data_IF_462644860220
#
_entry.id   IF_462644860220
#
_cell.length_a   1.000
_cell.length_b   1.000
_cell.length_c   1.000
_cell.angle_alpha   90.00
_cell.angle_beta   90.00
_cell.angle_gamma   90.00
#
_symmetry.space_group_name_H-M   'P 1'
#
loop_
_entity.id
_entity.type
_entity.pdbx_description
1 polymer ?
#
# COMPACT_ATOMS: atom_id res chain seq x y z
N UNK A 1 14.08 2.15 -9.92
CA UNK A 1 12.27 1.76 -9.76
C UNK A 1 11.57 3.18 -9.73
N UNK A 2 10.15 3.49 -9.94
CA UNK A 2 9.56 4.56 -9.95
C UNK A 2 8.54 4.15 -9.35
N UNK A 3 8.47 4.62 -8.22
CA UNK A 3 7.18 5.06 -7.66
C UNK A 3 6.34 5.56 -8.24
N UNK A 4 4.33 5.61 -7.93
CA UNK A 4 3.80 6.42 -8.44
C UNK A 4 3.21 7.49 -7.12
N UNK A 5 3.04 7.16 -5.57
CA UNK A 5 2.83 8.12 -4.71
C UNK A 5 3.55 7.49 -3.55
N UNK A 6 4.07 7.96 -2.33
CA UNK A 6 4.56 7.52 -0.94
C UNK A 6 3.95 8.47 0.05
N UNK A 7 3.74 7.40 0.74
CA UNK A 7 2.90 8.02 2.19
C UNK A 7 3.55 7.49 3.42
N UNK A 8 4.14 8.64 4.31
CA UNK A 8 4.84 8.49 5.11
C UNK A 8 3.46 8.22 6.48
N UNK A 9 3.83 6.95 6.86
CA UNK A 9 2.85 6.86 7.85
C UNK A 9 3.74 6.54 9.01
N UNK A 10 3.71 7.38 10.15
CA UNK A 10 4.82 7.34 11.03
C UNK A 10 6.37 7.45 11.00
N UNK A 11 6.78 8.30 10.28
CA UNK A 11 7.38 8.60 9.45
C UNK A 11 8.31 7.24 8.57
N UNK A 12 7.60 6.42 8.40
CA UNK A 12 7.81 5.22 7.10
C UNK A 12 7.05 5.33 5.69
N UNK A 13 8.08 5.27 4.76
CA UNK A 13 7.43 5.62 3.69
C UNK A 13 6.57 4.17 2.86
N UNK A 14 6.09 4.39 2.93
CA UNK A 14 4.80 3.66 2.13
C UNK A 14 4.70 3.71 0.51
N UNK A 15 5.09 2.82 -0.30
CA UNK A 15 5.90 3.25 -1.49
C UNK A 15 4.08 2.63 -2.19
N UNK A 16 3.54 3.25 -3.41
CA UNK A 16 2.57 3.16 -4.23
C UNK A 16 2.87 3.03 -5.48
N UNK A 17 2.60 1.57 -6.53
CA UNK A 17 3.24 1.84 -7.84
C UNK A 17 2.02 0.86 -8.35
N UNK A 18 1.55 1.20 -9.79
CA UNK A 18 0.72 1.10 -10.02
C UNK A 18 1.35 0.03 -11.15
N UNK A 19 0.07 -1.29 -11.38
CA UNK A 19 0.84 -2.33 -12.43
C UNK A 19 0.03 -2.19 -14.19
N UNK A 20 0.76 -3.27 -14.61
CA UNK A 20 0.32 -3.20 -16.23
C UNK A 20 -1.49 -3.83 -15.48
N UNK A 21 -1.45 -4.89 -15.10
CA UNK A 21 -3.20 -5.09 -15.01
C UNK A 21 -4.04 -4.10 -14.38
N UNK A 22 -4.06 -2.60 -14.27
CA UNK A 22 -4.01 -2.01 -13.63
C UNK A 22 -4.82 -2.09 -12.19
N UNK A 23 -3.77 -3.20 -11.44
CA UNK A 23 -4.00 -3.13 -9.98
C UNK A 23 -3.32 -1.94 -9.40
N UNK A 24 -2.77 -1.84 -8.25
CA UNK A 24 -1.27 -1.59 -7.53
C UNK A 24 -0.84 -2.44 -6.59
N UNK A 25 0.53 -2.03 -6.10
CA UNK A 25 0.95 -2.63 -5.57
C UNK A 25 1.52 -1.57 -4.39
N UNK A 26 1.37 -1.98 -2.96
CA UNK A 26 1.77 -1.15 -1.57
C UNK A 26 2.62 -1.94 -0.86
N UNK A 27 3.65 -1.14 -0.89
CA UNK A 27 5.45 -1.74 -0.20
C UNK A 27 5.66 -1.17 0.73
N UNK A 28 6.35 -1.52 1.84
CA UNK A 28 6.76 -1.12 3.12
C UNK A 28 8.12 -1.60 3.42
N UNK A 29 9.01 -0.72 4.04
CA UNK A 29 10.29 -1.84 4.86
C UNK A 29 9.53 -2.23 6.13
N UNK A 30 10.17 -3.53 5.78
CA UNK A 30 9.90 -3.92 7.54
C UNK A 30 9.77 -3.27 8.83
N UNK A 31 8.85 -3.06 9.44
CA UNK A 31 8.11 -2.40 10.91
C UNK A 31 6.61 -2.35 10.94
N UNK A 32 7.00 -3.46 12.25
CA UNK A 32 5.56 -4.10 12.54
C UNK A 32 4.59 -3.34 13.04
N UNK A 33 4.51 -1.73 13.40
CA UNK A 33 3.35 -1.29 13.42
C UNK A 33 2.81 -0.76 12.18
N UNK A 34 3.44 -0.45 11.13
CA UNK A 34 3.01 -0.16 9.52
C UNK A 34 2.82 -1.22 8.83
N UNK A 35 3.34 -1.99 9.46
CA UNK A 35 2.77 -3.58 8.36
C UNK A 35 1.14 -3.74 9.08
N UNK A 36 1.09 -3.86 10.73
CA UNK A 36 -0.46 -4.23 11.04
C UNK A 36 -1.32 -3.25 9.77
N UNK A 37 -0.80 -1.75 10.02
CA UNK A 37 -1.98 -0.65 9.84
C UNK A 37 -1.87 -0.78 7.78
N UNK A 38 -0.94 -0.96 6.96
CA UNK A 38 -0.92 -1.70 6.02
C UNK A 38 -1.42 -2.59 5.49
N UNK A 39 -1.50 -3.82 6.53
CA UNK A 39 -2.12 -4.98 6.42
C UNK A 39 -3.76 -4.60 6.73
N UNK A 40 -3.92 -3.95 7.46
CA UNK A 40 -5.39 -4.14 7.85
C UNK A 40 -6.38 -3.15 6.95
N UNK A 41 -5.48 -2.37 5.92
CA UNK A 41 -6.16 -0.93 5.07
C UNK A 41 -6.25 -2.33 3.72
N UNK A 42 -5.05 -2.70 3.30
CA UNK A 42 -5.00 -3.55 2.05
C UNK A 42 -6.03 -5.14 1.91
N UNK A 43 -6.00 -5.68 3.38
CA UNK A 43 -6.98 -7.00 3.66
C UNK A 43 -8.58 -6.90 3.10
N UNK A 44 -8.85 -7.67 2.53
CA UNK A 44 -9.82 -7.37 1.83
C UNK A 44 -10.14 -6.68 0.36
N UNK A 45 -8.97 -6.08 0.16
CA UNK A 45 -9.18 -5.01 -1.27
C UNK A 45 -8.32 -5.77 -1.81
N UNK A 46 -7.00 -6.89 -1.96
CA UNK A 46 -6.29 -6.91 -2.06
C UNK A 46 -5.66 -8.74 -1.36
N UNK A 47 -4.21 -8.97 -2.43
CA UNK A 47 -4.05 -10.18 -1.83
C UNK A 47 -1.90 -9.87 -1.19
N UNK A 48 -1.85 -10.43 -0.20
CA UNK A 48 0.01 -10.39 -0.52
C UNK A 48 0.55 -11.25 -1.51
N UNK A 49 1.58 -10.58 -1.55
CA UNK A 49 2.13 -11.34 -2.70
C UNK A 49 3.52 -12.12 -1.67
N UNK A 50 4.46 -13.00 -1.25
CA UNK A 50 5.19 -13.10 -0.70
C UNK A 50 6.75 -12.88 -1.57
N UNK A 51 6.29 -13.06 -2.85
CA UNK A 51 7.72 -12.83 -3.80
C UNK A 51 8.21 -11.60 -3.71
N UNK A 52 7.35 -10.39 -3.32
CA UNK A 52 8.07 -9.27 -3.30
C UNK A 52 7.69 -8.55 -2.05
N UNK A 53 7.02 -9.69 -1.14
CA UNK A 53 7.01 -8.51 0.50
C UNK A 53 5.57 -7.42 -0.05
N UNK A 54 5.22 -7.36 -0.89
CA UNK A 54 4.16 -6.35 -0.87
C UNK A 54 2.61 -6.85 -0.96
N UNK A 55 2.16 -6.07 -0.92
CA UNK A 55 -0.02 -6.07 -1.40
C UNK A 55 -0.31 -5.95 -2.55
N UNK A 56 -0.96 -6.60 -3.25
CA UNK A 56 -1.42 -6.10 -4.56
C UNK A 56 -2.74 -5.98 -4.31
N UNK A 57 -2.78 -4.88 -4.73
CA UNK A 57 -4.65 -4.46 -4.07
C UNK A 57 -5.46 -4.06 -5.44
N UNK A 58 -6.39 -4.69 -5.75
CA UNK A 58 -7.51 -5.29 -6.85
C UNK A 58 -7.96 -3.44 -7.39
N UNK A 59 -7.87 -3.25 -8.60
CA UNK A 59 -8.14 -2.20 -9.53
C UNK A 59 -9.30 -1.41 -8.98
N UNK A 60 -10.41 -2.10 -8.90
CA UNK A 60 -11.50 -1.56 -7.54
C UNK A 60 -11.71 -0.99 -6.76
N UNK A 61 -10.51 -1.23 -6.08
CA UNK A 61 -10.38 -1.05 -4.49
C UNK A 61 -9.00 0.14 -5.15
N UNK A 62 -8.49 0.50 -6.05
CA UNK A 62 -7.11 1.51 -5.91
C UNK A 62 -7.97 3.09 -4.87
N UNK A 63 -9.04 3.46 -5.66
CA UNK A 63 -9.27 4.90 -4.69
C UNK A 63 -9.26 4.53 -2.98
N UNK A 64 -10.32 3.61 -2.57
CA UNK A 64 -10.14 3.77 -1.32
C UNK A 64 -9.20 3.41 -0.26
N UNK A 65 -8.33 2.71 -0.63
CA UNK A 65 -7.36 2.12 -0.39
C UNK A 65 -6.21 3.11 -0.46
N UNK A 66 -6.43 4.30 -1.67
CA UNK A 66 -4.94 5.09 -1.84
C UNK A 66 -5.69 6.74 -0.61
N UNK A 67 -7.15 6.31 -0.57
CA UNK A 67 -7.78 7.19 0.56
C UNK A 67 -7.46 7.35 1.69
N UNK A 68 -7.58 5.79 2.18
CA UNK A 68 -7.50 5.25 3.80
C UNK A 68 -5.40 5.34 4.07
N UNK A 69 -4.75 5.74 2.84
CA UNK A 69 -3.34 5.84 3.17
C UNK A 69 -2.79 7.15 3.44
N UNK A 70 -3.63 7.78 2.66
CA UNK A 70 -3.47 9.32 2.67
C UNK A 70 -4.36 10.01 4.46
N UNK A 71 -5.16 9.22 4.82
CA UNK A 71 -5.82 9.30 5.76
C UNK A 71 -4.75 9.31 7.21
N UNK A 72 -4.42 7.94 7.20
CA UNK A 72 -3.14 7.84 8.26
C UNK A 72 -1.52 8.32 7.50
N UNK A 73 -1.53 8.98 6.87
CA UNK A 73 -0.10 9.27 6.74
C UNK A 73 -0.23 10.86 7.39
N UNK A 74 -1.23 11.39 7.28
CA UNK A 74 -1.57 12.95 7.85
C UNK A 74 -0.93 13.63 7.13
N UNK A 75 -1.28 14.85 7.19
CA UNK A 75 -0.73 16.44 6.29
C UNK A 75 0.98 16.34 7.00
#
# INVERSE_FOLDING_TARGET
MSYDAIYYIKNVPVYVRQLPSGDIAVWHPIHELVGNIVENICRHHGRWNSQYNNWIVFSKFKSPVLNSLSEVAGD
#
